data_IF_108617491694
#
_entry.id   IF_108617491694
#
_cell.length_a   1.000
_cell.length_b   1.000
_cell.length_c   1.000
_cell.angle_alpha   90.00
_cell.angle_beta   90.00
_cell.angle_gamma   90.00
#
_symmetry.space_group_name_H-M   'P 1'
#
loop_
_entity.id
_entity.type
_entity.pdbx_description
1 polymer ?
#
# COMPACT_ATOMS: atom_id res chain seq x y z
N UNK A 1 16.25 2.25 -16.45
CA UNK A 1 16.53 2.38 -15.08
C UNK A 1 17.37 3.37 -14.45
N UNK A 2 16.19 4.13 -13.61
CA UNK A 2 16.94 5.45 -12.78
C UNK A 2 17.62 4.63 -11.65
N UNK A 3 19.42 5.33 -11.75
CA UNK A 3 20.60 4.79 -10.50
C UNK A 3 19.65 5.35 -9.45
N UNK A 4 19.28 6.69 -9.33
CA UNK A 4 19.29 7.54 -8.18
C UNK A 4 17.36 7.41 -8.24
N UNK A 5 16.71 7.51 -6.85
CA UNK A 5 15.75 8.23 -7.08
C UNK A 5 15.13 9.71 -7.19
N UNK A 6 16.14 10.38 -7.43
CA UNK A 6 15.78 11.93 -7.60
C UNK A 6 15.60 11.37 -9.43
N UNK A 7 16.53 10.66 -10.05
CA UNK A 7 16.15 10.87 -11.51
C UNK A 7 15.19 10.17 -11.98
N UNK A 8 14.01 9.14 -10.97
CA UNK A 8 12.78 8.72 -11.12
C UNK A 8 11.82 9.90 -10.98
N UNK A 9 11.94 11.10 -9.80
CA UNK A 9 10.79 12.07 -9.39
C UNK A 9 11.57 13.19 -10.20
N UNK A 10 12.50 13.50 -11.17
CA UNK A 10 12.34 14.21 -11.92
C UNK A 10 11.86 14.20 -13.66
N UNK A 11 12.01 12.68 -13.69
CA UNK A 11 11.30 12.00 -14.73
C UNK A 11 10.09 12.41 -14.66
N UNK A 12 9.11 11.99 -13.57
CA UNK A 12 8.08 12.11 -13.24
C UNK A 12 7.67 13.74 -13.10
N UNK A 13 8.06 14.62 -13.06
CA UNK A 13 8.21 15.68 -12.91
C UNK A 13 7.87 16.48 -14.09
N UNK A 14 8.44 15.86 -15.39
CA UNK A 14 8.65 16.19 -16.23
C UNK A 14 7.43 15.77 -17.73
N UNK A 15 6.59 14.76 -16.71
CA UNK A 15 5.22 14.28 -17.68
C UNK A 15 4.48 15.34 -17.85
N UNK A 16 4.47 16.39 -16.20
CA UNK A 16 3.37 17.30 -16.20
C UNK A 16 2.36 16.33 -16.19
N UNK A 17 2.20 15.06 -15.62
CA UNK A 17 0.98 14.54 -15.21
C UNK A 17 1.03 14.07 -13.29
N UNK A 18 1.49 15.10 -12.56
CA UNK A 18 1.41 15.39 -11.05
C UNK A 18 0.37 15.91 -11.00
N UNK A 19 -0.19 15.11 -9.62
CA UNK A 19 -1.14 15.33 -9.48
C UNK A 19 -1.91 15.76 -7.26
N UNK A 20 -1.90 16.73 -7.36
CA UNK A 20 -2.03 17.16 -5.86
C UNK A 20 -3.38 16.00 -5.03
N UNK A 21 -2.58 15.41 -4.54
CA UNK A 21 -3.95 14.39 -3.71
C UNK A 21 -4.23 15.11 -2.12
N UNK A 22 -3.52 16.12 -1.78
CA UNK A 22 -3.77 16.49 -0.43
C UNK A 22 -3.42 17.46 0.13
N UNK A 23 -3.51 18.65 0.95
CA UNK A 23 -2.69 19.70 1.31
C UNK A 23 -2.46 19.04 2.63
N UNK A 24 -1.38 19.98 3.52
CA UNK A 24 -0.59 19.09 4.72
C UNK A 24 0.03 20.29 5.08
N UNK A 25 -0.34 20.77 6.42
CA UNK A 25 0.59 21.40 6.80
C UNK A 25 0.71 23.06 6.26
N UNK A 26 1.91 23.08 5.85
CA UNK A 26 1.80 24.71 5.04
C UNK A 26 2.40 24.05 3.47
N UNK A 27 2.25 22.60 3.08
CA UNK A 27 2.58 21.67 1.61
C UNK A 27 1.73 21.40 0.94
N UNK A 28 2.03 20.55 0.32
CA UNK A 28 1.29 19.16 -0.20
C UNK A 28 1.48 17.80 -0.70
N UNK A 29 0.63 17.21 -0.50
CA UNK A 29 0.91 15.92 -1.14
C UNK A 29 0.69 15.77 -2.99
N UNK A 30 2.19 15.08 -3.19
CA UNK A 30 1.48 14.96 -4.69
C UNK A 30 2.46 13.95 -5.36
N UNK A 31 1.54 13.27 -5.96
CA UNK A 31 1.15 11.82 -6.64
C UNK A 31 1.40 11.97 -7.90
N UNK A 32 2.60 11.25 -8.64
CA UNK A 32 2.44 10.61 -10.00
C UNK A 32 1.94 9.28 -9.92
N UNK A 33 0.95 8.80 -10.93
CA UNK A 33 0.34 7.59 -11.39
C UNK A 33 0.44 7.17 -12.60
N UNK A 34 1.06 6.15 -12.46
CA UNK A 34 1.49 5.47 -13.67
C UNK A 34 0.56 4.46 -14.17
N UNK A 35 -0.22 4.42 -15.29
CA UNK A 35 -1.21 3.27 -15.62
C UNK A 35 -1.09 2.29 -15.49
N UNK A 36 0.03 1.40 -15.22
CA UNK A 36 0.62 -0.03 -14.74
C UNK A 36 -0.24 0.10 -12.73
N UNK A 37 -0.32 1.08 -12.30
CA UNK A 37 -0.38 1.06 -10.85
C UNK A 37 0.87 1.65 -10.15
N UNK A 38 1.79 1.70 -10.40
CA UNK A 38 3.09 2.21 -9.80
C UNK A 38 2.44 3.60 -10.06
N UNK A 39 3.21 4.20 -8.48
CA UNK A 39 3.33 5.34 -8.07
C UNK A 39 4.52 5.87 -7.31
N UNK A 40 4.71 7.08 -7.52
CA UNK A 40 5.56 7.85 -6.65
C UNK A 40 5.08 9.10 -6.04
N UNK A 41 5.25 8.83 -4.73
CA UNK A 41 4.34 9.70 -3.64
C UNK A 41 5.46 10.78 -3.23
N UNK A 42 5.20 12.05 -3.24
CA UNK A 42 6.09 13.63 -2.96
C UNK A 42 5.72 13.76 -1.77
N UNK A 43 5.98 13.88 -0.84
CA UNK A 43 5.77 15.40 0.35
C UNK A 43 6.53 16.27 -0.02
N UNK A 44 5.70 17.47 -0.18
CA UNK A 44 6.38 18.92 -0.46
C UNK A 44 6.73 19.79 1.04
N UNK A 45 6.53 19.02 2.21
CA UNK A 45 7.11 20.09 3.29
C UNK A 45 7.87 19.11 4.10
N UNK A 46 8.57 20.05 5.02
CA UNK A 46 9.12 19.11 5.88
C UNK A 46 8.53 18.18 7.27
N UNK A 47 9.12 17.12 7.10
CA UNK A 47 9.79 16.57 6.54
C UNK A 47 9.91 16.48 5.38
N UNK A 48 10.62 16.48 4.15
CA UNK A 48 10.24 15.53 2.92
C UNK A 48 10.45 14.65 3.12
N UNK A 49 9.52 13.82 1.87
CA UNK A 49 9.61 12.62 1.77
C UNK A 49 9.51 12.38 0.43
N UNK A 50 10.44 11.16 0.22
CA UNK A 50 9.28 10.68 -1.55
C UNK A 50 9.56 9.14 -1.51
N UNK A 51 8.68 8.44 -1.86
CA UNK A 51 8.24 7.13 -1.06
C UNK A 51 6.83 6.26 -2.31
N UNK A 52 7.18 4.90 -2.75
CA UNK A 52 6.73 4.12 -3.61
C UNK A 52 5.00 3.99 -3.50
N UNK A 53 4.26 3.65 -4.15
CA UNK A 53 3.12 3.16 -3.88
C UNK A 53 2.81 2.47 -4.92
N UNK A 54 1.84 1.74 -4.95
CA UNK A 54 0.72 1.07 -5.65
C UNK A 54 -0.92 0.77 -5.22
N UNK A 55 -1.26 1.14 -6.59
CA UNK A 55 -2.68 1.30 -7.03
C UNK A 55 -3.01 -0.33 -6.95
N UNK A 56 -3.62 -0.67 -5.56
CA UNK A 56 -3.85 -2.31 -5.52
C UNK A 56 -5.71 -2.61 -6.22
N UNK A 57 -5.50 -3.96 -6.86
CA UNK A 57 -6.57 -4.66 -7.30
C UNK A 57 -7.32 -5.27 -6.22
N UNK A 58 -6.72 -5.67 -5.33
CA UNK A 58 -7.23 -6.27 -3.91
C UNK A 58 -7.71 -4.99 -3.17
N UNK A 59 -8.58 -5.57 -2.55
CA UNK A 59 -8.76 -4.31 -1.25
C UNK A 59 -9.37 -5.58 -0.33
N UNK A 60 -9.30 -4.55 1.19
CA UNK A 60 -9.35 -5.43 2.36
C UNK A 60 -9.99 -4.41 3.21
N UNK A 61 -9.85 -4.58 4.45
CA UNK A 61 -10.30 -3.69 5.87
C UNK A 61 -9.02 -3.42 6.25
N UNK A 62 -9.04 -2.84 6.95
CA UNK A 62 -7.74 -2.04 8.32
C UNK A 62 -8.34 -1.39 9.48
N UNK A 63 -7.77 -1.36 10.84
CA UNK A 63 -7.79 -0.44 11.27
C UNK A 63 -5.76 0.21 11.15
N UNK A 64 -5.86 1.72 10.74
CA UNK A 64 -5.02 2.05 10.34
C UNK A 64 -4.30 3.45 11.15
N UNK A 65 -3.49 3.16 11.93
CA UNK A 65 -2.55 4.08 12.79
C UNK A 65 -1.17 4.71 12.04
N UNK A 66 -0.67 6.07 12.07
CA UNK A 66 0.43 6.29 11.59
C UNK A 66 1.61 6.26 12.60
N UNK A 67 2.74 5.65 12.40
CA UNK A 67 3.65 5.58 12.91
C UNK A 67 4.80 7.01 13.05
N UNK A 68 4.33 7.43 11.64
CA UNK A 68 4.97 8.75 11.20
C UNK A 68 4.59 9.01 9.63
N UNK A 69 5.08 10.29 8.77
CA UNK A 69 4.52 10.61 8.31
C UNK A 69 4.12 9.57 6.39
N UNK A 70 4.73 8.67 6.73
CA UNK A 70 4.88 7.98 5.39
C UNK A 70 4.52 6.13 6.00
N UNK A 71 4.82 5.81 7.62
CA UNK A 71 5.17 4.15 7.84
C UNK A 71 3.68 4.21 8.27
N UNK A 72 2.69 4.42 8.15
CA UNK A 72 1.38 3.37 9.05
C UNK A 72 1.70 1.87 9.82
N UNK A 73 1.04 1.63 10.99
CA UNK A 73 0.27 0.02 11.30
C UNK A 73 -0.68 -0.03 11.35
N UNK A 74 -0.99 -1.06 10.42
CA UNK A 74 -2.06 -1.85 10.66
C UNK A 74 -2.68 -2.96 11.14
N UNK A 75 -3.68 -3.35 11.30
CA UNK A 75 -4.28 -3.72 11.86
C UNK A 75 -5.32 -4.81 10.77
N UNK A 76 -5.16 -5.87 9.90
CA UNK A 76 -6.16 -6.15 8.80
C UNK A 76 -7.11 -7.34 9.23
N UNK A 77 -8.02 -6.94 8.50
CA UNK A 77 -9.70 -7.50 9.48
C UNK A 77 -9.93 -8.29 8.24
N UNK A 78 -10.72 -9.91 8.97
CA UNK A 78 -11.67 -9.64 8.30
C UNK A 78 -12.96 -9.36 7.65
N UNK A 79 -14.18 -9.32 7.61
CA UNK A 79 -15.31 -9.44 7.15
C UNK A 79 -15.78 -8.86 8.67
N UNK A 80 -15.75 -9.30 9.33
CA UNK A 80 -16.60 -9.83 10.76
C UNK A 80 -15.58 -8.78 11.57
N UNK A 81 -14.39 -8.22 11.94
CA UNK A 81 -13.82 -7.49 12.18
C UNK A 81 -12.42 -8.52 13.12
N UNK A 82 -12.42 -9.87 12.74
CA UNK A 82 -11.34 -10.43 13.02
C UNK A 82 -10.10 -10.18 12.47
N UNK A 83 -8.97 -9.62 13.40
CA UNK A 83 -7.68 -9.31 13.02
C UNK A 83 -7.12 -10.74 12.95
N UNK A 84 -6.73 -10.77 11.32
CA UNK A 84 -5.98 -11.59 10.35
C UNK A 84 -4.41 -11.49 10.79
N UNK A 85 -4.31 -10.13 10.46
CA UNK A 85 -2.30 -9.99 10.86
C UNK A 85 -2.44 -8.51 11.27
N UNK A 86 -1.40 -8.64 11.48
CA UNK A 86 -0.28 -6.81 11.99
C UNK A 86 0.26 -6.50 10.68
N UNK A 87 0.65 -5.42 10.21
CA UNK A 87 1.39 -5.15 9.64
C UNK A 87 2.19 -3.61 9.47
N UNK A 88 2.93 -3.35 9.03
CA UNK A 88 3.44 -2.09 8.76
C UNK A 88 3.46 -1.87 7.63
N UNK A 89 3.16 -0.81 6.42
CA UNK A 89 3.14 -0.56 5.13
C UNK A 89 3.46 1.08 5.03
N UNK A 90 4.26 1.47 3.95
CA UNK A 90 4.45 2.62 3.39
C UNK A 90 2.89 3.35 2.88
N UNK A 91 2.24 3.91 3.73
CA UNK A 91 0.36 4.28 3.33
C UNK A 91 0.45 5.92 2.40
N UNK A 92 0.15 5.45 0.88
CA UNK A 92 0.60 6.67 0.09
C UNK A 92 -0.22 7.72 0.52
N UNK A 93 -1.38 8.31 0.87
CA UNK A 93 -2.33 8.87 2.05
C UNK A 93 -1.73 9.12 3.53
N UNK A 94 -0.33 8.39 4.16
CA UNK A 94 0.39 8.66 5.29
C UNK A 94 0.35 9.92 5.93
N UNK A 95 0.61 11.00 4.73
CA UNK A 95 0.89 12.37 5.48
C UNK A 95 -0.19 12.92 6.01
N UNK A 96 -1.50 12.57 4.78
CA UNK A 96 -2.79 13.68 5.47
C UNK A 96 -3.41 12.68 6.72
N UNK A 97 -2.51 11.45 7.27
CA UNK A 97 -3.45 10.84 8.67
C UNK A 97 -2.10 11.20 9.53
N UNK A 98 -0.94 11.46 9.34
CA UNK A 98 0.34 11.77 10.34
C UNK A 98 -0.60 12.28 11.81
N UNK A 99 -0.98 13.17 11.81
CA UNK A 99 -1.71 13.79 13.05
C UNK A 99 -2.85 13.00 13.52
N UNK A 100 -3.49 12.62 13.03
CA UNK A 100 -5.00 12.35 13.13
C UNK A 100 -4.60 11.10 14.13
N UNK A 101 -6.21 10.51 14.83
CA UNK A 101 -6.48 9.54 15.38
C UNK A 101 -6.55 7.92 14.87
N UNK A 102 -6.36 6.99 15.22
CA UNK A 102 -6.49 5.40 14.94
C UNK A 102 -7.97 5.57 13.78
N UNK A 103 -7.30 5.52 12.23
CA UNK A 103 -8.54 5.58 11.42
C UNK A 103 -9.59 4.11 11.42
N UNK A 104 -10.64 3.67 11.96
CA UNK A 104 -11.08 2.57 12.26
C UNK A 104 -11.58 2.04 10.93
N UNK A 105 -11.94 0.88 10.46
CA UNK A 105 -12.39 -0.38 9.09
C UNK A 105 -12.13 0.89 8.10
N UNK A 106 -10.97 1.23 7.93
CA UNK A 106 -10.72 1.66 6.27
C UNK A 106 -11.01 0.64 5.54
N UNK A 107 -11.35 0.97 4.38
CA UNK A 107 -10.80 0.38 3.09
C UNK A 107 -9.46 0.48 2.20
N UNK A 108 -8.69 -1.06 2.21
CA UNK A 108 -7.26 -0.52 1.86
C UNK A 108 -6.81 -1.68 1.25
N UNK A 109 -6.27 -0.98 0.17
CA UNK A 109 -5.85 -1.78 -0.74
C UNK A 109 -3.80 -2.24 -0.33
N UNK A 110 -3.67 -3.23 -0.63
CA UNK A 110 -2.30 -4.13 -0.01
C UNK A 110 -1.23 -4.27 -1.05
N UNK A 111 0.15 -3.97 -1.62
CA UNK A 111 0.50 -4.52 -2.34
C UNK A 111 1.75 -4.73 -1.60
N UNK A 112 2.40 -5.75 -2.36
CA UNK A 112 3.99 -6.00 -1.56
C UNK A 112 5.05 -5.88 -3.17
N UNK A 113 5.75 -5.05 -2.81
CA UNK A 113 7.09 -5.12 -4.20
C UNK A 113 8.05 -6.21 -3.12
N UNK A 114 8.15 -7.34 -4.24
CA UNK A 114 8.83 -8.66 -3.75
C UNK A 114 9.71 -8.86 -3.95
N UNK A 115 10.86 -9.18 -3.37
CA UNK A 115 12.36 -9.69 -3.43
C UNK A 115 12.68 -10.64 -2.94
N UNK A 116 13.75 -11.72 -3.46
CA UNK A 116 13.92 -12.89 -2.88
C UNK A 116 13.07 -13.65 -2.60
N UNK A 117 11.94 -13.55 -3.88
CA UNK A 117 10.75 -14.80 -3.68
C UNK A 117 11.52 -15.90 -4.81
N UNK A 118 10.69 -17.37 -4.15
CA UNK A 118 10.47 -18.36 -4.37
C UNK A 118 9.38 -18.97 -4.85
N UNK A 119 9.27 -19.53 -5.80
CA UNK A 119 8.03 -20.07 -6.72
C UNK A 119 7.84 -21.96 -6.08
N UNK A 120 6.81 -22.23 -6.09
CA UNK A 120 6.79 -23.56 -5.81
C UNK A 120 5.32 -23.94 -6.76
N UNK A 121 5.30 -25.28 -7.22
CA UNK A 121 4.84 -25.30 -8.49
C UNK A 121 2.72 -25.80 -7.92
N UNK A 122 2.44 -25.47 -6.83
CA UNK A 122 1.38 -26.00 -5.69
C UNK A 122 1.82 -26.20 -4.85
N UNK A 123 0.68 -25.94 -4.01
CA UNK A 123 0.24 -25.68 -2.31
C UNK A 123 1.15 -26.88 -1.54
N UNK A 124 0.81 -28.28 -2.48
CA UNK A 124 1.42 -29.24 -2.00
C UNK A 124 2.61 -29.27 -2.03
N UNK A 125 3.38 -29.04 -2.90
CA UNK A 125 4.78 -29.00 -2.86
C UNK A 125 5.45 -27.70 -1.50
N UNK A 126 4.43 -26.52 -1.85
CA UNK A 126 4.89 -25.65 -0.41
C UNK A 126 4.86 -26.45 0.86
N UNK A 127 3.85 -27.23 1.31
CA UNK A 127 3.79 -27.91 2.54
C UNK A 127 4.37 -29.31 2.35
N UNK A 128 5.10 -30.02 1.40
CA UNK A 128 6.21 -30.90 1.91
C UNK A 128 7.32 -30.23 2.45
N UNK A 129 7.34 -28.69 1.78
CA UNK A 129 8.86 -28.73 2.35
C UNK A 129 8.57 -27.95 3.94
N UNK A 130 7.98 -27.17 4.29
CA UNK A 130 7.48 -26.41 5.38
C UNK A 130 6.19 -27.51 6.46
N UNK A 131 5.24 -28.02 6.23
CA UNK A 131 5.08 -28.89 7.05
C UNK A 131 3.86 -27.78 7.18
N UNK A 132 3.41 -27.01 6.47
CA UNK A 132 2.47 -26.29 6.55
C UNK A 132 1.40 -25.26 5.35
N UNK A 133 -0.03 -25.03 5.38
CA UNK A 133 -0.42 -24.18 4.63
C UNK A 133 -0.04 -22.87 4.22
N UNK A 134 0.26 -22.77 2.70
CA UNK A 134 0.97 -21.30 1.82
C UNK A 134 -0.03 -20.56 2.58
N UNK A 135 -0.27 -20.08 3.33
CA UNK A 135 -1.17 -18.75 4.23
C UNK A 135 -0.23 -18.03 5.20
N UNK A 136 0.77 -17.64 5.16
CA UNK A 136 1.55 -17.08 5.93
C UNK A 136 1.93 -15.42 5.98
N UNK A 137 2.06 -14.59 6.53
CA UNK A 137 2.46 -13.26 6.90
C UNK A 137 3.00 -12.71 8.02
N UNK A 138 4.22 -12.22 7.89
CA UNK A 138 4.87 -11.76 9.14
C UNK A 138 5.61 -9.88 8.58
N UNK A 139 5.02 -9.47 9.81
CA UNK A 139 6.03 -8.08 9.54
C UNK A 139 6.40 -7.91 10.98
N UNK A 140 8.18 -7.70 10.60
CA UNK A 140 8.85 -7.08 11.69
C UNK A 140 8.82 -5.82 12.23
N UNK A 141 8.43 -4.98 11.16
CA UNK A 141 7.83 -3.82 11.71
C UNK A 141 6.92 -3.21 13.01
N UNK A 142 5.94 -4.11 12.28
CA UNK A 142 4.39 -4.30 13.19
C UNK A 142 4.70 -4.81 14.41
N UNK A 143 5.89 -5.83 15.06
CA UNK A 143 6.17 -6.28 16.23
C UNK A 143 6.94 -5.26 17.03
N UNK A 144 7.97 -5.07 16.14
CA UNK A 144 8.65 -3.66 16.66
C UNK A 144 8.05 -2.45 17.16
N UNK A 145 6.60 -2.04 16.63
CA UNK A 145 5.82 -1.29 16.45
C UNK A 145 4.62 -1.74 18.02
N UNK A 146 4.40 -2.96 18.23
CA UNK A 146 3.34 -3.23 19.04
C UNK A 146 4.46 -3.73 20.55
N UNK A 147 5.66 -3.81 20.56
CA UNK A 147 6.70 -3.95 21.50
C UNK A 147 6.59 -2.92 22.33
N UNK A 148 6.32 -1.16 21.30
CA UNK A 148 6.29 -0.01 21.92
C UNK A 148 7.77 0.46 22.43
N UNK A 149 8.99 -0.52 22.60
CA UNK A 149 10.34 0.04 23.32
C UNK A 149 11.29 1.07 22.85
N UNK A 150 10.80 1.55 21.42
CA UNK A 150 11.59 2.44 20.68
C UNK A 150 13.13 2.04 20.23
N UNK A 151 13.44 0.75 21.05
CA UNK A 151 14.74 -0.04 20.27
C UNK A 151 15.41 -0.16 18.90
N UNK A 152 14.13 -0.40 18.19
CA UNK A 152 14.56 -0.31 16.57
C UNK A 152 13.37 0.37 15.94
N UNK A 153 14.07 0.90 14.99
CA UNK A 153 13.48 1.35 13.80
C UNK A 153 12.31 0.47 13.24
N UNK A 154 10.92 0.48 12.96
CA UNK A 154 9.94 -0.22 11.90
C UNK A 154 10.21 0.31 10.41
N UNK A 155 10.13 -0.47 9.87
CA UNK A 155 10.14 -0.91 8.37
C UNK A 155 8.74 -1.58 7.66
N UNK A 156 8.60 -1.56 6.39
CA UNK A 156 7.43 -1.78 5.85
C UNK A 156 7.53 -3.52 4.96
N UNK A 157 9.15 -3.18 5.85
CA UNK A 157 9.47 -5.02 5.53
C UNK A 157 8.36 -6.34 5.87
N UNK A 158 7.77 -7.06 4.97
CA UNK A 158 7.29 -8.22 5.21
C UNK A 158 7.85 -9.68 4.61
N UNK A 159 7.43 -10.76 5.08
CA UNK A 159 7.68 -12.03 4.77
C UNK A 159 6.21 -12.50 4.58
N UNK A 160 5.76 -13.45 3.51
CA UNK A 160 4.76 -13.54 2.69
C UNK A 160 5.41 -15.37 2.40
N UNK A 161 3.59 -16.30 2.15
CA UNK A 161 3.50 -17.32 1.85
C UNK A 161 2.10 -17.14 1.17
N UNK A 162 2.18 -17.22 0.16
CA UNK A 162 0.75 -17.65 -0.88
C UNK A 162 0.29 -17.99 -1.93
N UNK A 163 -1.27 -17.90 -2.74
CA UNK A 163 -1.74 -19.13 -3.52
C UNK A 163 -1.43 -17.62 -4.34
N UNK A 164 -1.05 -17.69 -5.50
CA UNK A 164 -1.64 -17.03 -7.13
C UNK A 164 -2.90 -17.20 -7.75
N UNK A 165 -3.86 -16.18 -7.51
CA UNK A 165 -5.01 -16.46 -8.09
C UNK A 165 -5.14 -15.65 -9.16
N UNK A 166 -4.47 -14.90 -9.98
CA UNK A 166 -4.33 -14.24 -10.82
C UNK A 166 -2.79 -13.27 -11.26
N UNK A 167 -2.50 -13.59 -12.80
CA UNK A 167 -1.27 -13.20 -12.76
C UNK A 167 -1.35 -12.37 -14.48
N UNK A 168 -0.07 -10.93 -14.80
CA UNK A 168 0.00 -10.60 -16.14
C UNK A 168 1.05 -9.58 -16.05
N UNK A 169 1.65 -9.57 -17.04
CA UNK A 169 2.29 -8.71 -17.25
C UNK A 169 1.73 -7.30 -16.90
N UNK A 170 2.46 -6.43 -16.51
CA UNK A 170 2.12 -4.69 -16.93
C UNK A 170 3.46 -3.85 -17.26
N UNK A 171 3.46 -2.48 -17.95
CA UNK A 171 4.95 -2.28 -18.31
C UNK A 171 4.70 -0.93 -17.82
N UNK A 172 5.47 -0.51 -16.79
CA UNK A 172 5.74 1.00 -16.26
C UNK A 172 6.06 2.07 -17.43
N UNK A 173 5.14 2.96 -17.87
CA UNK A 173 5.02 3.66 -18.86
C UNK A 173 6.55 4.46 -18.43
N UNK A 174 6.57 5.46 -17.34
CA UNK A 174 7.77 5.98 -16.91
C UNK A 174 9.17 5.57 -17.42
N UNK A 175 8.83 4.60 -17.28
CA UNK A 175 10.83 3.61 -17.39
C UNK A 175 10.28 2.97 -18.23
N UNK A 176 9.54 2.03 -19.41
CA UNK A 176 9.43 1.27 -19.94
C UNK A 176 9.76 0.14 -19.77
N UNK A 177 9.47 -0.35 -18.57
CA UNK A 177 10.24 -1.66 -17.98
C UNK A 177 9.22 -2.21 -17.98
N UNK A 178 8.82 -3.78 -18.05
CA UNK A 178 7.91 -4.95 -17.81
C UNK A 178 8.11 -5.27 -15.75
N UNK A 179 7.01 -5.52 -15.81
CA UNK A 179 6.92 -6.45 -14.60
C UNK A 179 5.69 -7.19 -14.21
N UNK A 180 5.83 -8.36 -13.24
CA UNK A 180 4.54 -9.16 -13.47
C UNK A 180 3.80 -8.80 -12.37
N UNK A 181 2.34 -8.44 -12.06
CA UNK A 181 1.49 -8.14 -11.41
C UNK A 181 0.72 -9.38 -11.02
N UNK A 182 0.37 -9.34 -9.82
CA UNK A 182 0.13 -10.65 -9.16
C UNK A 182 -1.08 -10.74 -8.19
N UNK A 183 -2.34 -11.11 -8.25
CA UNK A 183 -3.13 -11.33 -7.08
C UNK A 183 -3.40 -12.70 -6.30
N UNK A 184 -2.68 -12.54 -5.37
CA UNK A 184 -2.45 -13.20 -4.55
C UNK A 184 -3.44 -13.88 -3.21
N UNK A 185 -3.86 -15.07 -3.13
CA UNK A 185 -4.30 -15.00 -1.72
C UNK A 185 -3.58 -16.13 -0.96
N UNK A 186 -3.35 -15.29 0.36
CA UNK A 186 -2.60 -15.62 1.32
C UNK A 186 -3.93 -15.53 3.11
N UNK A 187 -2.88 -15.15 4.12
CA UNK A 187 -3.85 -15.04 5.14
C UNK A 187 -4.96 -13.41 4.98
N UNK A 188 -4.46 -13.05 3.88
CA UNK A 188 -5.47 -11.66 3.42
C UNK A 188 -5.49 -11.64 1.94
N UNK A 189 -5.99 -10.93 1.12
CA UNK A 189 -5.68 -11.03 -0.45
C UNK A 189 -4.84 -9.28 -0.65
N UNK A 190 -3.63 -9.63 -1.30
CA UNK A 190 -3.09 -8.35 -1.68
C UNK A 190 -2.41 -8.83 -3.42
N UNK A 191 -2.15 -7.93 -3.70
CA UNK A 191 -1.32 -7.53 -4.61
C UNK A 191 0.13 -7.91 -4.55
N UNK A 192 0.89 -8.89 -5.02
CA UNK A 192 2.72 -8.53 -5.40
C UNK A 192 3.03 -8.38 -6.88
N UNK A 193 3.84 -7.50 -6.85
CA UNK A 193 4.68 -7.08 -8.19
C UNK A 193 6.10 -7.51 -7.75
N UNK A 194 6.57 -8.76 -9.20
CA UNK A 194 7.85 -8.75 -9.12
C UNK A 194 8.64 -8.61 -10.36
N UNK A 195 9.91 -8.17 -10.67
CA UNK A 195 10.60 -7.64 -11.35
C UNK A 195 10.50 -8.63 -12.76
N UNK A 196 11.09 -8.26 -14.05
CA UNK A 196 10.68 -9.08 -14.95
C UNK A 196 12.15 -10.46 -14.80
N UNK A 197 12.89 -9.88 -14.56
CA UNK A 197 13.87 -11.07 -14.15
C UNK A 197 13.75 -12.37 -13.34
N UNK A 198 12.13 -12.18 -12.43
CA UNK A 198 11.77 -13.30 -12.25
C UNK A 198 11.70 -14.53 -12.93
N UNK A 199 11.32 -14.62 -14.03
CA UNK A 199 11.33 -15.30 -15.09
C UNK A 199 9.80 -15.72 -16.01
N UNK A 200 9.31 -16.52 -15.78
CA UNK A 200 7.90 -16.41 -16.44
C UNK A 200 7.03 -16.26 -15.28
N UNK A 201 6.01 -15.53 -15.89
CA UNK A 201 4.76 -15.67 -15.34
C UNK A 201 3.85 -16.96 -14.71
N UNK A 202 4.08 -16.53 -12.90
CA UNK A 202 3.53 -17.44 -12.53
C UNK A 202 2.18 -17.90 -13.04
N UNK A 203 1.70 -19.49 -12.73
CA UNK A 203 0.68 -19.68 -13.11
C UNK A 203 -0.66 -19.92 -11.73
N UNK A 204 -1.75 -19.54 -12.34
CA UNK A 204 -2.72 -19.87 -10.93
C UNK A 204 -2.76 -21.44 -10.52
N UNK A 205 -3.03 -20.98 -8.99
CA UNK A 205 -2.80 -22.12 -7.57
C UNK A 205 -1.26 -22.50 -7.15
N UNK A 206 -0.27 -21.80 -8.16
CA UNK A 206 1.06 -21.89 -7.81
C UNK A 206 1.26 -20.85 -6.55
N UNK A 207 2.17 -21.40 -5.70
CA UNK A 207 2.63 -20.79 -4.05
C UNK A 207 3.93 -19.95 -4.53
N UNK A 208 4.09 -18.17 -4.25
CA UNK A 208 4.93 -17.78 -4.10
C UNK A 208 4.89 -17.63 -2.81
N UNK A 209 6.45 -17.32 -2.14
CA UNK A 209 6.79 -17.47 -0.52
C UNK A 209 8.15 -16.63 -0.61
N UNK A 210 7.89 -15.71 0.10
CA UNK A 210 9.60 -15.09 0.04
C UNK A 210 9.39 -13.38 0.72
N UNK A 211 10.08 -12.39 0.92
CA UNK A 211 10.17 -11.27 1.34
C UNK A 211 9.83 -9.95 0.57
N UNK A 212 9.20 -8.97 0.86
CA UNK A 212 8.96 -8.06 0.23
C UNK A 212 9.00 -6.73 1.00
N UNK A 213 8.14 -5.41 0.70
CA UNK A 213 8.15 -4.04 0.92
C UNK A 213 6.43 -4.28 1.03
N UNK A 214 5.95 -3.79 1.76
CA UNK A 214 4.53 -3.62 1.83
C UNK A 214 4.05 -1.76 1.42
N UNK A 215 3.22 -1.94 0.41
CA UNK A 215 2.71 -0.49 0.19
C UNK A 215 0.95 -0.81 0.56
N UNK A 216 0.84 0.56 1.44
CA UNK A 216 -0.90 0.84 1.33
C UNK A 216 -1.55 1.71 0.57
N UNK A 217 -2.87 1.46 0.24
CA UNK A 217 -3.50 2.77 -0.36
C UNK A 217 -4.63 2.49 0.35
N UNK A 218 -5.54 4.06 0.90
CA UNK A 218 -6.42 3.96 1.40
C UNK A 218 -7.56 4.97 0.56
N UNK A 219 -9.35 4.84 0.58
CA UNK A 219 -9.58 6.04 0.05
C UNK A 219 -10.28 7.14 0.53
N UNK A 220 -9.49 8.33 0.62
CA UNK A 220 -9.66 9.09 1.53
C UNK A 220 -11.12 9.93 1.37
N UNK A 221 -11.97 10.07 2.16
CA UNK A 221 -13.64 10.72 1.93
C UNK A 221 -13.19 11.81 1.51
N UNK A 222 -13.70 12.43 -0.35
CA UNK A 222 -13.59 12.88 -0.68
C UNK A 222 -14.64 14.33 0.13
N UNK A 223 -13.54 15.30 0.04
CA UNK A 223 -14.06 15.91 1.50
C UNK A 223 -15.20 16.76 0.78
N UNK A 224 -16.47 16.81 1.58
CA UNK A 224 -17.69 17.17 1.51
C UNK A 224 -17.57 18.63 1.32
N UNK A 225 -17.85 19.52 0.03
CA UNK A 225 -17.67 20.89 -0.19
C UNK A 225 -18.52 21.60 1.11
N UNK A 226 -17.67 22.27 1.93
CA UNK A 226 -18.16 23.38 2.69
C UNK A 226 -19.40 23.86 2.00
N UNK A 227 -20.59 23.97 2.56
CA UNK A 227 -21.73 24.13 2.13
C UNK A 227 -22.00 25.21 3.45
N UNK A 228 -21.17 26.53 3.06
CA UNK A 228 -21.63 27.28 3.64
C UNK A 228 -23.11 28.25 2.58
N UNK A 229 -24.26 27.26 3.20
CA UNK A 229 -25.46 27.73 2.77
C UNK A 229 -26.07 27.78 4.55
N UNK A 230 -26.03 29.74 4.38
CA UNK A 230 -26.76 30.26 5.72
C UNK A 230 -28.14 29.65 5.54
N UNK A 231 -28.74 28.88 6.35
CA UNK A 231 -30.83 29.08 6.64
C UNK A 231 -30.50 30.07 6.77
N UNK A 232 -31.16 31.46 6.32
CA UNK A 232 -31.72 32.50 7.01
C UNK A 232 -33.28 31.95 7.03
N UNK A 233 -33.46 31.89 8.16
CA UNK A 233 -34.91 31.37 8.67
C UNK A 233 -35.69 32.56 9.00
N UNK A 234 -36.17 33.11 8.06
CA UNK A 234 -36.86 34.31 7.74
C UNK A 234 -38.22 34.08 8.62
N UNK A 235 -38.08 34.66 9.54
CA UNK A 235 -39.56 34.86 10.30
C UNK A 235 -40.49 35.72 9.76
N UNK A 236 -41.60 35.13 9.20
CA UNK A 236 -43.06 35.10 8.99
C UNK A 236 -43.93 35.84 9.93
N UNK A 237 -44.22 37.05 10.55
CA UNK A 237 -45.30 36.54 11.17
C UNK A 237 -46.36 36.42 10.83
N UNK A 238 -47.39 36.22 11.95
CA UNK A 238 -49.05 36.01 11.91
C UNK A 238 -49.58 36.96 11.24
N UNK A 239 -50.85 36.93 10.35
CA UNK A 239 -52.06 37.31 10.65
C UNK A 239 -53.51 36.70 9.73
#
# INVERSE_FOLDING_TARGET
NFVRWQDAVEAAISTNQLTVTGEIRDGQLIQFADPSGAQINILAVEPFATYIGFDSVTQGFAHVSMVNDVLAFMEILDPFGTVLAQATANLAQGPLLADEETQPWQQVGLSVMGFGVKRYASAADYEAEFNTYPAAFESEGAEIVAQGSGAAVPTPGCRFAARVMESEWRENQLTGEKFMHLVMDGVFPFDLCLPASFGELPAKDEVLAGTGMLTASIEMPTGGCGSDGGCSCGSGGCH
#
